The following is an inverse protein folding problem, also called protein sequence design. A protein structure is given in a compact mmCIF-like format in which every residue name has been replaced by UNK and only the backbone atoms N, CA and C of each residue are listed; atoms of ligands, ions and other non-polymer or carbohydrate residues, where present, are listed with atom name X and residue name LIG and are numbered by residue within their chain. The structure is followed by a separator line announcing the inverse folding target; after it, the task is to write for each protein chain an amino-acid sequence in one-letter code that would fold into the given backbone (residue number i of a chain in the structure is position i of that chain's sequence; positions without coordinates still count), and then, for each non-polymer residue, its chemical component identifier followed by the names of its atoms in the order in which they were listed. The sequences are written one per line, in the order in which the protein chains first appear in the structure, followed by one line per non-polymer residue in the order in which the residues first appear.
data_IF_681312899846
#
_entry.id   IF_681312899846
#
_cell.length_a   1.000
_cell.length_b   1.000
_cell.length_c   1.000
_cell.angle_alpha   90.00
_cell.angle_beta   90.00
_cell.angle_gamma   90.00
#
_symmetry.space_group_name_H-M   'P 1'
#
loop_
_entity.id
_entity.type
_entity.pdbx_description
1 polymer ?
#
# COMPACT_ATOMS: atom_id res chain seq x y z
N UNK A 1 35.64 -31.91 -13.29
CA UNK A 1 34.41 -31.73 -13.84
C UNK A 1 33.18 -30.18 -12.34
N UNK A 2 33.51 -31.09 -10.76
CA UNK A 2 33.10 -30.41 -10.00
C UNK A 2 33.38 -29.18 -9.38
N UNK A 3 34.74 -28.68 -9.58
CA UNK A 3 35.04 -27.83 -9.26
C UNK A 3 34.59 -26.22 -10.51
N UNK A 4 34.59 -26.97 -11.73
CA UNK A 4 34.02 -25.46 -12.62
C UNK A 4 32.61 -25.57 -12.45
N UNK A 5 31.99 -26.71 -12.04
CA UNK A 5 30.23 -26.19 -11.69
C UNK A 5 30.02 -25.29 -10.48
N UNK A 6 31.04 -25.28 -9.46
CA UNK A 6 30.89 -24.66 -8.41
C UNK A 6 31.08 -23.32 -8.38
N UNK A 7 32.44 -22.65 -9.63
CA UNK A 7 32.69 -21.80 -9.55
C UNK A 7 31.56 -20.74 -10.52
N UNK A 8 30.96 -21.66 -11.44
CA UNK A 8 29.72 -20.72 -12.26
C UNK A 8 28.79 -20.59 -11.59
N UNK A 9 28.54 -21.36 -10.48
CA UNK A 9 27.18 -20.92 -9.15
C UNK A 9 27.84 -19.87 -8.47
N UNK A 10 28.98 -19.78 -7.92
CA UNK A 10 29.62 -18.94 -7.50
C UNK A 10 29.33 -17.36 -8.08
N UNK A 11 29.73 -17.71 -9.31
CA UNK A 11 29.53 -16.29 -10.35
C UNK A 11 27.92 -16.22 -10.85
N UNK A 12 27.38 -17.13 -10.84
CA UNK A 12 25.97 -16.17 -11.88
C UNK A 12 24.87 -16.04 -10.81
N UNK A 13 24.71 -16.90 -9.58
CA UNK A 13 23.95 -16.57 -8.35
C UNK A 13 24.13 -15.05 -8.11
N UNK A 14 25.02 -14.38 -7.77
CA UNK A 14 25.11 -13.01 -7.77
C UNK A 14 24.85 -12.27 -9.16
N UNK A 15 24.98 -12.52 -9.91
CA UNK A 15 24.48 -11.30 -10.85
C UNK A 15 23.00 -11.64 -11.29
N UNK A 16 22.37 -12.44 -10.78
CA UNK A 16 20.84 -12.51 -11.25
C UNK A 16 20.56 -12.09 -9.70
N UNK A 17 21.17 -12.46 -8.44
CA UNK A 17 20.28 -11.13 -7.72
C UNK A 17 20.29 -9.84 -8.04
N UNK A 18 21.12 -9.56 -8.48
CA UNK A 18 21.54 -8.00 -8.96
C UNK A 18 20.79 -7.83 -9.90
N UNK A 19 20.28 -8.62 -10.86
CA UNK A 19 19.56 -8.10 -11.63
C UNK A 19 17.90 -8.59 -11.17
N UNK A 20 17.63 -8.83 -9.87
CA UNK A 20 16.30 -9.02 -9.26
C UNK A 20 16.15 -7.84 -8.59
N UNK A 21 17.33 -7.40 -8.20
CA UNK A 21 17.55 -6.29 -7.33
C UNK A 21 16.87 -4.84 -8.39
N UNK A 22 17.46 -4.91 -9.44
CA UNK A 22 17.05 -3.70 -10.34
C UNK A 22 15.51 -3.95 -11.01
N UNK A 23 14.93 -5.02 -10.72
CA UNK A 23 13.64 -5.32 -11.04
C UNK A 23 12.52 -4.70 -9.88
N UNK A 24 12.86 -4.09 -8.93
CA UNK A 24 12.59 -3.75 -7.59
C UNK A 24 12.34 -2.34 -7.61
N UNK A 25 12.55 -1.60 -8.08
CA UNK A 25 12.15 -0.48 -8.08
C UNK A 25 10.85 -0.11 -9.72
N UNK A 26 10.12 -0.02 -8.64
CA UNK A 26 8.74 0.43 -9.80
C UNK A 26 9.04 1.94 -9.98
N UNK A 27 8.87 2.27 -11.44
CA UNK A 27 8.40 3.40 -12.06
C UNK A 27 8.30 4.50 -11.21
N UNK A 28 9.65 5.68 -11.31
CA UNK A 28 8.84 6.72 -10.06
C UNK A 28 8.11 7.28 -11.42
N UNK A 29 6.17 7.29 -10.31
CA UNK A 29 5.54 8.47 -11.15
C UNK A 29 6.45 9.89 -10.88
N UNK A 30 6.67 10.50 -12.34
CA UNK A 30 6.93 11.78 -12.91
C UNK A 30 5.79 12.64 -11.95
N UNK A 31 5.35 13.22 -11.13
CA UNK A 31 4.34 14.03 -10.54
C UNK A 31 4.79 15.27 -11.50
N UNK A 32 3.69 16.05 -12.17
CA UNK A 32 4.31 17.52 -13.12
C UNK A 32 4.69 17.87 -12.05
N UNK A 33 5.84 18.73 -12.37
CA UNK A 33 6.49 20.19 -11.83
C UNK A 33 5.54 21.18 -11.51
N UNK A 34 4.99 21.99 -10.57
CA UNK A 34 4.22 22.97 -10.20
C UNK A 34 5.00 23.90 -10.91
N UNK A 35 4.89 24.79 -11.22
CA UNK A 35 5.54 26.00 -11.46
C UNK A 35 5.88 26.90 -10.46
N UNK A 36 7.20 26.97 -10.67
CA UNK A 36 7.66 28.03 -9.28
C UNK A 36 7.37 29.83 -9.36
N UNK A 37 6.13 29.55 -8.22
CA UNK A 37 6.34 31.42 -8.52
C UNK A 37 6.64 32.00 -7.40
N UNK A 38 7.69 33.03 -7.87
CA UNK A 38 8.73 33.79 -7.35
C UNK A 38 8.04 34.05 -5.72
N UNK A 39 8.11 34.01 -4.49
CA UNK A 39 8.03 34.71 -3.51
C UNK A 39 9.55 35.44 -2.96
N UNK A 40 8.99 36.48 -2.59
CA UNK A 40 9.78 38.05 -2.11
C UNK A 40 10.33 37.41 -0.54
N UNK A 41 11.39 37.31 -0.86
CA UNK A 41 12.03 37.55 0.22
C UNK A 41 11.39 38.45 1.89
N UNK A 42 11.44 38.04 2.57
CA UNK A 42 11.64 38.56 4.10
C UNK A 42 12.24 37.26 5.50
N UNK A 43 13.14 37.55 5.49
CA UNK A 43 13.51 36.51 6.87
C UNK A 43 12.66 36.18 7.91
N UNK A 44 12.41 35.02 7.95
CA UNK A 44 12.20 34.59 9.55
C UNK A 44 12.76 33.07 9.25
N UNK A 45 13.39 32.30 9.62
CA UNK A 45 13.94 31.05 10.13
C UNK A 45 12.44 30.33 10.66
N UNK A 46 11.87 29.63 10.83
CA UNK A 46 10.86 29.29 11.62
C UNK A 46 10.84 27.87 11.23
N UNK A 47 11.51 26.79 12.13
CA UNK A 47 11.39 25.34 12.06
C UNK A 47 9.65 25.34 12.72
N UNK A 48 9.22 25.07 11.00
CA UNK A 48 7.69 24.05 11.29
C UNK A 48 7.87 22.68 11.90
N UNK A 49 7.20 22.80 13.02
CA UNK A 49 7.04 21.48 13.41
C UNK A 49 5.37 21.22 12.72
N UNK A 50 5.24 20.60 12.04
CA UNK A 50 4.42 20.56 11.30
C UNK A 50 2.92 19.71 12.36
N UNK A 51 2.29 21.06 12.61
CA UNK A 51 1.34 20.49 13.21
C UNK A 51 -0.45 19.75 12.02
N UNK A 52 -0.87 18.64 12.52
CA UNK A 52 -1.68 18.20 11.81
C UNK A 52 -2.18 18.88 11.64
N UNK A 53 -3.39 19.01 10.58
CA UNK A 53 -4.35 19.69 9.97
C UNK A 53 -5.47 19.51 11.04
N UNK A 54 -6.65 20.21 11.92
CA UNK A 54 -7.29 19.94 12.72
C UNK A 54 -8.55 19.72 12.08
N UNK A 55 -8.76 19.84 10.71
CA UNK A 55 -10.03 19.59 10.21
C UNK A 55 -10.14 18.10 9.38
N UNK A 56 -9.17 17.24 9.67
CA UNK A 56 -8.86 16.04 9.07
C UNK A 56 -9.63 15.03 9.29
N UNK A 57 -10.44 14.25 8.58
CA UNK A 57 -10.97 12.96 8.43
C UNK A 57 -10.32 11.97 10.08
N UNK A 58 -11.10 11.72 10.55
CA UNK A 58 -10.05 10.07 11.56
C UNK A 58 -9.72 9.31 11.60
N UNK A 59 -8.17 9.29 11.61
CA UNK A 59 -7.48 8.43 11.20
C UNK A 59 -8.20 7.19 11.84
N UNK A 60 -8.49 5.82 11.18
CA UNK A 60 -8.62 4.23 12.05
C UNK A 60 -7.66 3.50 11.87
N UNK A 61 -6.69 2.86 12.99
CA UNK A 61 -6.15 1.52 13.50
C UNK A 61 -6.66 0.44 13.33
N UNK A 62 -6.23 -0.40 12.79
CA UNK A 62 -6.69 -2.27 12.40
C UNK A 62 -5.78 -3.28 12.16
N UNK A 63 -5.90 -3.81 13.07
CA UNK A 63 -5.22 -5.27 13.03
C UNK A 63 -5.82 -6.54 12.61
N UNK A 64 -5.53 -6.90 11.17
CA UNK A 64 -6.18 -8.33 10.35
C UNK A 64 -5.19 -9.18 10.79
N UNK A 65 -6.06 -10.34 11.51
CA UNK A 65 -5.09 -12.17 11.42
C UNK A 65 -5.52 -12.46 9.94
N UNK A 66 -4.02 -12.78 9.02
CA UNK A 66 -3.94 -13.27 7.94
C UNK A 66 -3.02 -14.74 7.88
N UNK A 67 -3.62 -14.57 8.98
CA UNK A 67 -2.22 -15.85 9.08
C UNK A 67 -2.37 -17.13 8.13
N UNK A 68 -3.23 -17.67 8.01
CA UNK A 68 -3.50 -18.53 6.89
C UNK A 68 -2.73 -18.39 5.61
N UNK A 69 -2.26 -19.79 5.16
CA UNK A 69 -1.24 -19.39 3.91
C UNK A 69 -2.32 -20.04 2.93
N UNK A 70 -3.78 -20.40 3.19
CA UNK A 70 -4.80 -20.85 2.17
C UNK A 70 -5.48 -19.67 2.01
N UNK A 71 -6.29 -19.09 2.83
CA UNK A 71 -7.05 -18.58 3.06
C UNK A 71 -7.09 -16.99 3.02
N UNK A 72 -8.06 -16.35 2.40
CA UNK A 72 -8.01 -14.53 2.09
C UNK A 72 -8.92 -14.18 2.72
N UNK A 73 -8.48 -13.40 3.78
CA UNK A 73 -9.41 -12.52 4.79
C UNK A 73 -9.46 -11.09 3.84
N UNK A 74 -10.98 -10.57 3.91
CA UNK A 74 -11.37 -9.80 3.10
C UNK A 74 -11.93 -8.91 4.14
N UNK A 75 -11.54 -7.32 3.62
CA UNK A 75 -11.27 -5.93 4.21
C UNK A 75 -12.62 -4.94 3.44
N UNK A 76 -12.99 -5.00 4.38
CA UNK A 76 -13.65 -3.57 3.55
C UNK A 76 -13.63 -1.81 4.71
N UNK A 77 -13.02 -1.04 3.46
CA UNK A 77 -12.71 0.30 4.86
C UNK A 77 -13.96 0.99 5.19
N UNK A 78 -15.38 0.98 4.18
CA UNK A 78 -16.28 1.96 4.91
C UNK A 78 -16.82 1.18 5.86
N UNK A 79 -16.61 -0.12 6.26
CA UNK A 79 -17.42 -0.95 7.29
C UNK A 79 -16.14 -0.52 8.58
N UNK A 80 -15.00 -0.47 7.94
CA UNK A 80 -13.79 -0.73 8.77
C UNK A 80 -13.70 -1.84 10.01
N UNK A 81 -13.74 -2.82 8.56
CA UNK A 81 -13.55 -4.25 9.28
C UNK A 81 -13.18 -5.43 8.49
N UNK A 82 -13.08 -6.85 8.88
CA UNK A 82 -13.14 -7.69 8.45
C UNK A 82 -14.43 -8.16 8.00
N UNK A 83 -14.48 -8.72 6.11
CA UNK A 83 -16.00 -8.99 6.13
C UNK A 83 -15.70 -10.68 5.55
N UNK A 84 -16.94 -11.61 5.91
CA UNK A 84 -17.58 -12.63 5.40
C UNK A 84 -17.60 -12.44 4.06
N UNK A 85 -17.35 -12.93 3.08
CA UNK A 85 -18.33 -12.84 1.82
C UNK A 85 -18.20 -14.21 0.94
N UNK A 86 -19.55 -14.45 0.17
CA UNK A 86 -19.53 -15.65 -0.60
C UNK A 86 -19.08 -15.21 -1.85
N UNK A 87 -19.54 -14.44 -2.41
CA UNK A 87 -18.78 -13.99 -3.55
C UNK A 87 -18.07 -13.05 -3.58
N UNK A 88 -16.91 -13.85 -4.58
CA UNK A 88 -15.23 -12.85 -4.50
C UNK A 88 -15.49 -11.47 -5.23
N UNK A 89 -17.04 -11.69 -6.16
CA UNK A 89 -17.01 -10.91 -7.45
C UNK A 89 -17.89 -9.74 -6.91
N UNK A 90 -18.34 -9.78 -5.92
CA UNK A 90 -19.04 -8.59 -4.98
C UNK A 90 -18.36 -7.38 -4.80
N UNK A 91 -18.61 -6.42 -4.66
CA UNK A 91 -18.14 -4.79 -4.34
C UNK A 91 -18.15 -4.85 -2.38
N UNK A 92 -18.63 -5.71 -1.94
CA UNK A 92 -18.45 -5.72 -0.39
C UNK A 92 -16.96 -5.70 0.50
N UNK A 93 -15.90 -5.85 -0.61
CA UNK A 93 -14.94 -5.60 0.51
C UNK A 93 -13.65 -5.12 -0.66
N UNK A 94 -12.32 -4.45 -0.15
CA UNK A 94 -12.13 -3.59 -1.05
C UNK A 94 -10.36 -3.87 -0.99
N UNK A 95 -9.68 -4.68 0.31
CA UNK A 95 -8.48 -5.56 0.08
C UNK A 95 -9.00 -6.89 0.65
N UNK A 96 -8.05 -7.51 0.17
CA UNK A 96 -7.41 -9.07 0.61
C UNK A 96 -6.12 -9.56 1.31
N UNK A 97 -6.21 -9.85 2.09
CA UNK A 97 -5.06 -10.48 2.84
C UNK A 97 -5.20 -11.76 2.98
N UNK A 98 -3.13 -12.55 2.73
CA UNK A 98 -3.21 -13.77 2.78
C UNK A 98 -1.65 -13.81 3.31
N UNK A 99 -1.06 -14.08 4.53
CA UNK A 99 0.18 -13.94 4.76
C UNK A 99 0.44 -12.19 4.55
N UNK A 100 1.36 -12.14 4.18
CA UNK A 100 2.02 -10.69 3.77
C UNK A 100 1.61 -10.51 2.09
N UNK A 101 1.11 -11.17 1.40
CA UNK A 101 0.24 -10.56 0.16
C UNK A 101 -1.28 -9.99 0.40
N UNK A 102 -1.07 -9.18 -0.41
CA UNK A 102 -2.29 -8.31 -0.51
C UNK A 102 -3.37 -8.25 -1.83
N UNK A 103 -4.18 -7.62 -2.19
CA UNK A 103 -4.76 -7.90 -3.34
C UNK A 103 -5.87 -6.99 -3.38
N UNK A 104 -6.46 -6.62 -4.80
CA UNK A 104 -7.28 -5.11 -4.22
C UNK A 104 -8.65 -5.74 -5.13
N UNK A 105 -9.77 -5.28 -4.52
CA UNK A 105 -11.51 -5.99 -5.29
C UNK A 105 -11.15 -5.05 -7.24
N UNK A 106 -10.83 -5.01 -7.43
CA UNK A 106 -10.02 -4.75 -9.16
C UNK A 106 -9.13 -5.25 -9.78
N UNK A 107 -9.53 -5.04 -11.36
CA UNK A 107 -8.42 -5.46 -12.24
C UNK A 107 -8.85 -6.95 -12.78
N UNK A 108 -7.96 -7.87 -12.55
CA UNK A 108 -8.02 -9.41 -12.26
C UNK A 108 -8.60 -10.04 -11.85
N UNK A 109 -8.91 -9.44 -10.35
CA UNK A 109 -8.99 -10.26 -9.10
C UNK A 109 -10.45 -9.99 -9.30
N UNK A 110 -11.15 -9.09 -9.54
CA UNK A 110 -12.69 -8.80 -9.87
C UNK A 110 -12.72 -7.51 -11.00
N UNK A 111 -13.58 -7.90 -12.22
CA UNK A 111 -14.07 -7.11 -13.20
C UNK A 111 -14.64 -6.28 -13.03
N UNK A 112 -15.57 -6.24 -12.44
CA UNK A 112 -16.83 -5.28 -11.43
C UNK A 112 -16.26 -4.14 -10.72
N UNK A 113 -14.89 -4.65 -9.72
CA UNK A 113 -14.76 -3.54 -8.51
C UNK A 113 -13.70 -2.68 -9.29
N UNK A 114 -13.43 -1.52 -8.88
CA UNK A 114 -12.57 -0.64 -9.52
C UNK A 114 -11.54 -0.66 -8.66
N UNK A 115 -10.96 -1.51 -7.45
CA UNK A 115 -9.99 -0.98 -6.59
C UNK A 115 -8.63 -0.84 -7.73
N UNK A 116 -7.77 0.02 -7.09
CA UNK A 116 -6.42 -0.16 -7.57
C UNK A 116 -5.64 0.21 -6.19
N UNK A 117 -4.40 1.24 -6.80
CA UNK A 117 -3.63 1.23 -5.45
C UNK A 117 -2.12 2.22 -6.72
N UNK A 118 -1.91 3.24 -5.26
CA UNK A 118 -0.78 3.99 -5.93
C UNK A 118 0.14 4.01 -4.71
N UNK A 119 0.86 4.21 -5.12
CA UNK A 119 2.08 4.34 -3.86
C UNK A 119 2.74 5.65 -3.91
N UNK A 120 2.24 6.35 -2.69
CA UNK A 120 2.85 7.44 -2.95
C UNK A 120 3.86 7.86 -2.08
N UNK A 121 5.30 6.63 -1.90
CA UNK A 121 6.20 7.18 -1.33
C UNK A 121 6.09 7.49 0.06
N UNK A 122 7.16 7.89 0.58
CA UNK A 122 7.93 8.13 2.38
C UNK A 122 6.87 9.52 2.69
N UNK A 123 5.70 9.68 2.27
CA UNK A 123 4.90 11.17 3.19
C UNK A 123 4.67 10.56 4.04
N UNK A 124 4.39 12.01 5.11
CA UNK A 124 3.94 12.15 6.14
C UNK A 124 2.45 11.52 6.20
N UNK A 125 2.09 10.68 6.22
CA UNK A 125 0.43 10.55 6.52
C UNK A 125 -0.56 11.34 7.11
N UNK A 126 -0.03 12.29 8.28
CA UNK A 126 -1.02 13.08 8.23
C UNK A 126 -0.99 14.17 7.90
N UNK A 127 -0.11 14.35 6.98
CA UNK A 127 -0.14 15.15 5.48
C UNK A 127 -0.59 15.38 4.76
N UNK A 128 -1.22 14.23 3.90
CA UNK A 128 -1.74 13.29 2.84
C UNK A 128 -2.70 13.94 3.15
N UNK A 129 -3.69 15.38 2.46
CA UNK A 129 -5.01 15.72 2.96
C UNK A 129 -5.65 15.77 1.64
N UNK A 130 -4.60 15.22 0.26
CA UNK A 130 -5.90 14.41 -0.57
C UNK A 130 -5.18 13.43 -1.45
N UNK A 131 -5.39 13.03 -2.40
CA UNK A 131 -5.17 11.47 -3.25
C UNK A 131 -5.57 12.14 -4.55
N UNK A 132 -4.67 11.58 -5.51
CA UNK A 132 -4.98 11.62 -7.13
C UNK A 132 -6.33 10.87 -7.74
N UNK A 133 -6.72 11.27 -8.73
CA UNK A 133 -8.22 10.93 -8.88
C UNK A 133 -8.00 9.58 -9.48
N UNK A 134 -6.94 9.41 -10.32
CA UNK A 134 -6.48 8.40 -11.54
C UNK A 134 -5.56 7.91 -11.49
N UNK A 135 -5.21 7.02 -12.18
CA UNK A 135 -4.15 6.11 -12.34
C UNK A 135 -3.57 5.12 -11.47
N UNK A 136 -4.43 4.75 -10.41
CA UNK A 136 -4.60 3.86 -9.73
C UNK A 136 -4.42 2.10 -10.83
N UNK A 137 -3.44 1.22 -10.49
CA UNK A 137 -2.94 0.18 -10.43
C UNK A 137 -4.09 -0.28 -10.15
N UNK A 138 -4.24 -1.51 -10.77
CA UNK A 138 -5.42 -2.26 -10.64
C UNK A 138 -4.46 -3.77 -10.46
N UNK A 139 -5.37 -4.95 -10.26
CA UNK A 139 -4.72 -6.17 -9.97
C UNK A 139 -4.61 -6.69 -11.71
N UNK A 140 -3.45 -7.48 -11.78
CA UNK A 140 -3.17 -8.36 -12.81
C UNK A 140 -2.66 -9.66 -12.39
N UNK A 141 -3.23 -10.47 -13.84
CA UNK A 141 -3.27 -11.58 -13.59
C UNK A 141 -1.87 -12.42 -13.78
N UNK A 142 -1.37 -12.99 -12.93
CA UNK A 142 -0.34 -13.95 -12.85
C UNK A 142 0.25 -15.45 -13.66
N UNK A 143 0.40 -16.44 -13.99
CA UNK A 143 0.65 -17.33 -13.82
C UNK A 143 0.17 -18.30 -12.87
N UNK A 144 -0.17 -18.09 -11.48
CA UNK A 144 -0.57 -18.88 -10.65
C UNK A 144 -1.42 -18.38 -9.47
N UNK A 145 -1.61 -16.71 -9.87
CA UNK A 145 -2.74 -16.19 -9.30
C UNK A 145 -3.03 -15.04 -9.42
N UNK A 146 -3.78 -13.75 -9.15
CA UNK A 146 -3.68 -12.83 -9.54
C UNK A 146 -2.73 -11.55 -8.34
N UNK A 147 -2.38 -10.67 -8.20
CA UNK A 147 -1.44 -9.81 -7.37
C UNK A 147 -1.59 -8.32 -7.76
N UNK A 148 -1.63 -7.36 -7.15
CA UNK A 148 -1.29 -5.92 -7.04
C UNK A 148 -0.04 -5.31 -7.24
N UNK A 149 0.68 -5.11 -8.04
CA UNK A 149 1.77 -4.75 -8.36
C UNK A 149 2.49 -3.90 -7.47
N UNK A 150 1.95 -2.81 -7.39
CA UNK A 150 1.90 -1.57 -5.69
C UNK A 150 2.13 -2.09 -4.67
N UNK A 151 1.56 -3.39 -4.42
CA UNK A 151 1.76 -3.85 -3.07
C UNK A 151 2.12 -5.43 -2.80
N UNK A 152 3.20 -6.15 -4.05
CA UNK A 152 3.99 -6.65 -4.04
C UNK A 152 4.94 -6.63 -3.21
N UNK A 153 5.68 -5.26 -2.68
CA UNK A 153 6.73 -4.96 -1.64
C UNK A 153 6.69 -4.13 -0.89
N UNK A 154 5.12 -4.28 0.20
CA UNK A 154 4.64 -2.94 0.83
C UNK A 154 6.28 -3.16 2.02
N UNK A 155 6.61 -4.40 2.09
CA UNK A 155 7.97 -4.33 3.22
C UNK A 155 8.94 -5.01 2.81
N UNK A 156 10.03 -4.63 3.42
CA UNK A 156 11.27 -5.03 3.34
C UNK A 156 11.47 -6.17 4.01
N UNK A 157 12.43 -7.36 3.15
CA UNK A 157 12.87 -8.61 4.01
C UNK A 157 14.17 -8.87 4.49
N UNK A 158 14.73 -8.91 5.75
CA UNK A 158 16.02 -9.34 5.95
C UNK A 158 16.33 -10.61 6.07
N UNK A 159 17.13 -11.37 4.68
CA UNK A 159 17.94 -12.42 4.58
C UNK A 159 18.37 -12.95 6.09
N UNK A 160 18.74 -12.28 6.55
CA UNK A 160 19.88 -12.61 7.87
C UNK A 160 18.88 -13.56 8.76
N UNK A 161 18.34 -12.52 9.48
CA UNK A 161 17.08 -12.42 10.76
C UNK A 161 15.84 -13.02 10.18
N UNK A 162 15.97 -13.27 8.80
CA UNK A 162 14.39 -13.80 8.23
C UNK A 162 13.11 -12.73 8.74
N UNK A 163 13.31 -12.13 9.33
CA UNK A 163 12.46 -10.49 9.45
C UNK A 163 11.97 -9.51 8.17
N UNK A 164 10.39 -9.53 8.63
CA UNK A 164 10.20 -8.74 7.69
C UNK A 164 9.42 -7.38 8.51
N UNK A 165 10.05 -6.19 7.64
CA UNK A 165 9.14 -5.03 8.04
C UNK A 165 8.64 -4.25 7.33
N UNK A 166 7.37 -3.68 7.85
CA UNK A 166 6.55 -2.37 6.63
C UNK A 166 7.66 -1.39 6.29
N UNK A 167 7.25 -0.90 5.00
CA UNK A 167 8.04 0.14 4.62
C UNK A 167 7.10 1.93 5.23
N UNK A 168 8.21 2.18 5.27
CA UNK A 168 7.19 3.71 5.36
C UNK A 168 6.51 4.27 4.45
N UNK A 169 5.83 3.52 3.75
CA UNK A 169 5.21 3.97 2.36
C UNK A 169 4.02 4.44 2.93
N UNK A 170 3.44 5.60 2.23
CA UNK A 170 1.38 6.00 2.06
C UNK A 170 1.45 5.61 1.02
N UNK A 171 0.19 4.80 1.11
CA UNK A 171 -0.37 4.34 -0.48
C UNK A 171 -1.73 5.10 -0.25
N UNK A 172 -2.53 5.23 -1.94
CA UNK A 172 -3.75 5.70 -2.21
C UNK A 172 -4.23 4.30 -2.18
N UNK A 173 -5.80 3.89 -2.13
CA UNK A 173 -6.70 2.71 -2.36
C UNK A 173 -7.84 3.74 -2.95
N UNK A 174 -7.77 3.39 -3.98
CA UNK A 174 -9.65 3.41 -4.58
C UNK A 174 -10.37 2.21 -4.40
N UNK A 175 -11.37 2.19 -3.72
CA UNK A 175 -12.17 1.19 -3.49
C UNK A 175 -13.16 0.16 -4.33
N UNK A 176 -13.68 -0.84 -4.21
CA UNK A 176 -14.39 -1.36 -5.10
C UNK A 176 -15.59 -0.88 -5.99
N UNK A 177 -15.95 -0.18 -4.43
CA UNK A 177 -17.10 1.21 -4.71
C UNK A 177 -16.59 2.84 -5.41
N UNK A 178 -15.66 2.64 -5.83
CA UNK A 178 -15.20 4.10 -6.23
C UNK A 178 -14.82 4.95 -5.27
N UNK A 179 -14.64 4.88 -3.90
CA UNK A 179 -14.53 5.61 -3.14
C UNK A 179 -13.14 5.31 -2.67
N UNK A 180 -12.19 6.78 -1.54
CA UNK A 180 -10.65 7.07 -1.83
C UNK A 180 -10.57 6.57 -0.21
N UNK A 181 -9.29 6.14 0.10
CA UNK A 181 -8.66 5.85 1.15
C UNK A 181 -6.92 6.41 1.00
N UNK A 182 -6.61 6.74 2.31
CA UNK A 182 -5.15 6.80 2.32
C UNK A 182 -4.98 5.59 3.46
N UNK A 183 -3.96 4.69 2.65
CA UNK A 183 -3.63 3.58 4.01
C UNK A 183 -1.84 3.50 3.79
N UNK A 184 -1.66 3.16 5.59
CA UNK A 184 0.20 3.04 6.10
C UNK A 184 0.07 1.68 6.75
N UNK A 185 0.38 0.74 5.91
CA UNK A 185 1.23 -0.70 6.49
C UNK A 185 2.18 -0.38 7.80
N UNK A 186 2.14 -0.95 8.88
CA UNK A 186 2.80 -0.53 10.48
C UNK A 186 3.71 -1.92 10.64
N UNK A 187 2.83 -3.20 10.51
CA UNK A 187 3.45 -4.52 11.13
C UNK A 187 3.17 -5.14 10.34
N UNK A 188 3.48 -6.59 10.22
CA UNK A 188 3.16 -7.85 10.07
C UNK A 188 3.14 -8.61 11.44
N UNK A 189 3.27 -8.83 12.49
CA UNK A 189 3.36 -9.14 13.17
C UNK A 189 2.43 -9.44 14.59
N UNK A 190 1.64 -10.14 14.82
CA UNK A 190 0.41 -10.37 15.92
C UNK A 190 1.16 -10.15 16.94
N UNK A 191 0.13 -10.26 18.69
CA UNK A 191 0.70 -9.62 19.44
C UNK A 191 1.92 -10.67 20.22
N UNK A 192 1.59 -12.17 20.03
CA UNK A 192 2.34 -13.39 20.03
C UNK A 192 3.47 -13.03 19.40
N UNK A 193 3.95 -12.19 18.35
CA UNK A 193 5.19 -12.26 17.49
C UNK A 193 5.05 -13.24 16.47
N UNK A 194 3.88 -13.87 16.37
CA UNK A 194 3.92 -14.92 15.05
C UNK A 194 3.63 -13.92 14.20
N UNK A 195 3.61 -14.40 12.82
CA UNK A 195 3.46 -13.69 11.23
C UNK A 195 2.05 -13.80 11.10
N UNK A 196 1.56 -12.82 10.15
CA UNK A 196 0.57 -13.10 9.20
C UNK A 196 -0.64 -12.20 10.27
N UNK A 197 -0.42 -11.20 10.81
CA UNK A 197 -1.04 -9.86 11.30
C UNK A 197 -0.85 -8.91 10.59
N UNK A 198 -1.19 -7.90 10.11
CA UNK A 198 -1.49 -6.84 8.97
C UNK A 198 -1.57 -5.59 9.85
N UNK A 199 -1.20 -5.18 10.45
CA UNK A 199 -1.04 -3.96 11.06
C UNK A 199 -1.36 -2.54 10.45
N UNK A 200 -2.33 -1.72 9.91
CA UNK A 200 -2.46 -0.92 9.33
C UNK A 200 -2.92 0.65 9.63
N UNK A 201 -3.04 1.41 9.52
CA UNK A 201 -3.50 3.01 9.71
C UNK A 201 -4.47 3.33 8.66
N UNK A 202 -5.30 3.91 8.32
CA UNK A 202 -5.97 4.32 7.66
C UNK A 202 -6.72 5.35 7.22
N UNK A 203 -7.22 5.97 6.33
CA UNK A 203 -8.66 7.23 6.35
C UNK A 203 -9.72 6.94 5.36
N UNK A 204 -10.45 6.54 5.48
CA UNK A 204 -11.89 6.41 4.54
C UNK A 204 -12.37 7.59 4.27
N UNK A 205 -12.67 7.98 2.50
CA UNK A 205 -13.29 8.91 2.61
C UNK A 205 -14.32 8.44 1.48
N UNK A 206 -15.99 8.37 2.11
CA UNK A 206 -17.12 8.05 1.34
C UNK A 206 -17.87 9.07 0.81
N UNK A 207 -18.00 9.94 0.80
CA UNK A 207 -18.80 10.97 0.13
C UNK A 207 -18.15 11.10 -1.19
N UNK A 208 -17.48 10.35 -2.05
CA UNK A 208 -16.83 10.17 -3.44
C UNK A 208 -15.51 11.31 -3.47
N UNK A 209 -15.43 12.30 -2.59
CA UNK A 209 -13.96 13.26 -2.62
C UNK A 209 -13.00 12.64 -2.31
N UNK A 210 -11.91 12.83 -2.97
CA UNK A 210 -10.47 12.67 -2.55
C UNK A 210 -9.93 13.49 -1.38
N UNK A 211 -10.32 13.85 -1.32
CA UNK A 211 -9.85 15.01 0.01
C UNK A 211 -10.11 14.16 2.01
N UNK A 212 -9.11 14.39 2.38
CA UNK A 212 -9.41 13.84 3.82
C UNK A 212 -10.30 15.16 4.95
N UNK A 213 -10.33 15.96 4.42
CA UNK A 213 -10.58 17.15 5.21
C UNK A 213 -12.03 16.92 5.59
N UNK A 214 -12.38 17.17 6.98
CA UNK A 214 -14.13 17.05 7.17
C UNK A 214 -14.75 18.88 6.29
N UNK A 215 -16.03 18.30 6.04
CA UNK A 215 -16.86 19.63 5.47
C UNK A 215 -17.03 20.46 6.32
N UNK A 216 -16.42 21.88 6.22
CA UNK A 216 -17.14 22.76 6.92
C UNK A 216 -18.25 22.77 7.14
N UNK A 217 -19.13 22.76 8.59
CA UNK A 217 -20.21 22.95 8.77
C UNK A 217 -20.60 24.42 8.42
N UNK A 218 -20.92 25.00 7.20
CA UNK A 218 -21.67 26.08 6.65
C UNK A 218 -22.45 26.56 8.22
#
# INVERSE_FOLDING_TARGET
LCISILLIGLYWVPIKMVQLENFADSPSVNLPKEGVVPISNSGQTQTLKGSKPSNLIETKLTVINASSENDWVYFDFSRGNVVDIHDRTSLEWDLAFRRSKVISNGGATNKFGKAGLINLGKLNFDQVVDVPQDNYTPDIATKTETENPILLKWYSYNYITHKLSAKSNTYAVKTADNQYVKVKFLDFYCANKETGCIKMQYVYQGDGSNQFIKPTSG
#
